data_IF_406372017081
#
_entry.id   IF_406372017081
#
_cell.length_a   1.000
_cell.length_b   1.000
_cell.length_c   1.000
_cell.angle_alpha   90.00
_cell.angle_beta   90.00
_cell.angle_gamma   90.00
#
_symmetry.space_group_name_H-M   'P 1'
#
loop_
_entity.id
_entity.type
_entity.pdbx_description
1 polymer ?
#
# COMPACT_ATOMS: atom_id res chain seq x y z
N UNK A 1 -35.63 19.77 -6.84
CA UNK A 1 -35.32 19.28 -5.31
C UNK A 1 -35.00 17.90 -5.33
N UNK A 2 -33.44 17.26 -5.63
CA UNK A 2 -33.30 16.80 -4.83
C UNK A 2 -31.31 16.55 -5.57
N UNK A 3 -30.91 17.65 -5.50
CA UNK A 3 -29.49 17.96 -5.63
C UNK A 3 -28.44 17.02 -3.92
N UNK A 4 -28.39 15.94 -4.18
CA UNK A 4 -27.80 15.27 -2.80
C UNK A 4 -26.63 15.98 -3.23
N UNK A 5 -25.65 16.49 -2.34
CA UNK A 5 -24.48 17.15 -2.90
C UNK A 5 -23.67 16.10 -3.10
N UNK A 6 -23.22 16.06 -3.98
CA UNK A 6 -21.85 15.01 -4.78
C UNK A 6 -20.63 14.92 -3.39
N UNK A 7 -21.08 13.90 -2.79
CA UNK A 7 -20.12 13.69 -1.70
C UNK A 7 -18.54 13.59 -2.10
N UNK A 8 -17.72 14.76 -2.12
CA UNK A 8 -16.51 15.25 -2.62
C UNK A 8 -15.39 14.20 -2.19
N UNK A 9 -16.01 13.42 -1.18
CA UNK A 9 -14.93 12.09 -0.57
C UNK A 9 -15.13 11.07 -1.81
N UNK A 10 -14.02 10.93 -2.08
CA UNK A 10 -14.15 9.42 -2.84
C UNK A 10 -14.66 8.41 -2.10
N UNK A 11 -15.41 7.02 -2.88
CA UNK A 11 -16.37 6.50 -2.41
C UNK A 11 -15.86 5.49 -1.14
N UNK A 12 -16.42 5.08 -0.47
CA UNK A 12 -15.83 4.21 0.72
C UNK A 12 -15.02 3.04 0.07
N UNK A 13 -15.90 2.53 -0.40
CA UNK A 13 -14.71 0.93 -0.73
C UNK A 13 -14.09 1.22 -1.87
N UNK A 14 -13.51 2.48 -2.56
CA UNK A 14 -12.68 2.89 -2.99
C UNK A 14 -10.99 3.16 -2.07
N UNK A 15 -11.80 3.99 -1.29
CA UNK A 15 -10.67 3.92 -0.02
C UNK A 15 -10.06 2.94 1.09
N UNK A 16 -11.09 2.14 1.17
CA UNK A 16 -11.01 0.47 1.68
C UNK A 16 -9.76 -0.38 0.43
N UNK A 17 -10.32 -0.19 -0.93
CA UNK A 17 -9.33 -1.04 -1.52
C UNK A 17 -7.91 -0.61 -2.06
N UNK A 18 -7.76 0.87 -1.61
CA UNK A 18 -6.68 1.60 -1.74
C UNK A 18 -5.84 1.13 -0.09
N UNK A 19 -6.31 1.43 0.75
CA UNK A 19 -5.81 1.10 2.07
C UNK A 19 -5.54 -0.84 1.85
N UNK A 20 -6.13 -1.60 1.40
CA UNK A 20 -6.03 -2.92 1.13
C UNK A 20 -4.99 -3.21 0.65
N UNK A 21 -5.15 -2.49 -0.55
CA UNK A 21 -3.66 -2.62 -1.12
C UNK A 21 -2.16 -2.32 -1.02
N UNK A 22 -2.29 -1.26 -0.42
CA UNK A 22 -1.31 -0.83 0.51
C UNK A 22 -0.53 -2.00 1.34
N UNK A 23 -1.43 -2.37 2.68
CA UNK A 23 -1.07 -3.53 3.50
C UNK A 23 -0.69 -4.62 2.47
N UNK A 24 -1.34 -5.53 1.48
CA UNK A 24 -1.01 -6.13 1.07
C UNK A 24 0.10 -5.97 -0.07
N UNK A 25 0.79 -4.55 -0.39
CA UNK A 25 2.24 -4.55 -0.59
C UNK A 25 3.06 -4.58 0.16
N UNK A 26 2.48 -4.16 1.68
CA UNK A 26 3.47 -4.17 2.49
C UNK A 26 4.08 -5.46 3.40
N UNK A 27 3.14 -6.49 3.58
CA UNK A 27 3.11 -8.17 3.72
C UNK A 27 4.11 -8.60 2.67
N UNK A 28 3.93 -8.18 1.32
CA UNK A 28 4.55 -9.08 0.43
C UNK A 28 6.25 -8.36 0.31
N UNK A 29 6.12 -6.97 0.63
CA UNK A 29 7.77 -6.57 0.95
C UNK A 29 8.06 -7.08 2.04
N UNK A 30 7.46 -7.29 3.07
CA UNK A 30 8.03 -7.76 4.48
C UNK A 30 8.66 -9.02 4.20
N UNK A 31 7.91 -10.10 3.47
CA UNK A 31 8.30 -11.22 3.10
C UNK A 31 9.17 -11.68 2.79
N UNK A 32 9.89 -10.34 1.06
CA UNK A 32 10.78 -10.55 0.55
C UNK A 32 11.75 -9.92 1.65
N UNK A 33 11.80 -8.67 2.29
CA UNK A 33 13.00 -8.51 2.75
C UNK A 33 13.19 -9.48 4.08
N UNK A 34 12.53 -9.79 4.73
CA UNK A 34 12.79 -11.74 5.34
C UNK A 34 13.76 -12.16 4.69
N UNK A 35 13.55 -13.01 3.24
CA UNK A 35 13.88 -13.54 2.58
C UNK A 35 15.07 -13.61 2.25
N UNK A 36 15.30 -12.10 1.84
CA UNK A 36 17.00 -12.09 1.38
C UNK A 36 17.95 -12.11 2.46
N UNK A 37 17.40 -11.65 4.14
CA UNK A 37 18.33 -11.73 4.87
C UNK A 37 18.62 -13.39 5.24
N UNK A 38 17.98 -14.31 4.89
CA UNK A 38 17.43 -15.70 5.37
C UNK A 38 18.20 -16.39 4.37
N UNK A 39 18.21 -15.92 3.28
CA UNK A 39 19.14 -16.47 2.66
C UNK A 39 20.63 -16.20 2.62
N UNK A 40 21.10 -14.89 3.28
CA UNK A 40 22.43 -14.23 3.55
C UNK A 40 23.24 -14.71 4.98
N UNK A 41 22.16 -15.71 5.90
CA UNK A 41 22.64 -15.45 7.36
C UNK A 41 22.39 -17.03 7.66
N UNK A 42 23.39 -17.87 8.06
CA UNK A 42 23.53 -19.13 8.86
C UNK A 42 23.39 -19.44 10.18
N UNK A 43 23.01 -18.34 11.06
CA UNK A 43 22.98 -18.49 12.47
C UNK A 43 21.95 -17.07 12.85
N UNK A 44 22.34 -17.11 14.28
CA UNK A 44 21.25 -16.11 15.06
C UNK A 44 21.15 -14.77 14.20
N UNK A 45 20.23 -14.49 13.59
CA UNK A 45 20.16 -13.65 12.80
C UNK A 45 18.84 -12.66 12.97
N UNK A 46 18.10 -13.21 13.94
CA UNK A 46 16.77 -12.90 14.38
C UNK A 46 16.98 -11.15 13.95
N UNK A 47 17.35 -10.18 14.91
CA UNK A 47 17.69 -8.96 14.64
C UNK A 47 17.58 -8.35 13.49
N UNK A 48 18.33 -9.11 12.31
CA UNK A 48 18.67 -8.82 10.67
C UNK A 48 17.92 -9.33 10.55
N UNK A 49 16.77 -10.13 10.26
CA UNK A 49 15.66 -10.63 9.53
C UNK A 49 14.65 -9.64 9.59
N UNK A 50 14.63 -9.23 11.00
CA UNK A 50 13.87 -7.91 11.67
C UNK A 50 13.71 -7.15 11.15
N UNK A 51 14.88 -6.70 10.74
CA UNK A 51 15.40 -5.19 10.45
C UNK A 51 15.02 -5.51 8.93
N UNK A 52 15.58 -6.45 8.30
CA UNK A 52 14.86 -6.30 6.45
C UNK A 52 13.25 -6.47 6.26
N UNK A 53 12.66 -7.35 7.49
CA UNK A 53 11.06 -7.64 7.33
C UNK A 53 10.55 -5.60 7.28
N UNK A 54 10.81 -5.37 8.25
CA UNK A 54 10.61 -4.16 8.76
C UNK A 54 10.72 -3.23 7.19
N UNK A 55 11.82 -3.24 6.89
CA UNK A 55 12.60 -1.88 6.02
C UNK A 55 11.81 -2.44 4.71
N UNK A 56 11.65 -3.96 3.97
CA UNK A 56 10.87 -4.51 2.70
C UNK A 56 9.54 -3.97 3.04
N UNK A 57 8.69 -4.21 3.97
CA UNK A 57 7.27 -3.80 4.48
C UNK A 57 7.30 -2.42 4.17
N UNK A 58 8.24 -1.73 5.01
CA UNK A 58 7.90 -0.01 5.01
C UNK A 58 7.84 0.39 3.77
N UNK A 59 9.10 -0.11 2.55
CA UNK A 59 9.40 0.52 1.34
C UNK A 59 8.66 0.08 0.29
N UNK A 60 7.75 -0.90 0.78
CA UNK A 60 6.42 -1.98 -0.45
C UNK A 60 5.44 -0.82 -0.24
N UNK A 61 4.91 -0.63 0.93
CA UNK A 61 4.00 0.20 1.36
C UNK A 61 3.98 1.75 1.11
N UNK A 62 5.05 2.06 1.46
CA UNK A 62 5.19 3.83 0.66
C UNK A 62 5.01 3.75 -0.92
N UNK A 63 5.82 2.98 -1.44
CA UNK A 63 5.76 2.85 -3.31
C UNK A 63 4.06 2.73 -3.67
N UNK A 64 3.42 1.87 -2.69
CA UNK A 64 1.86 1.55 -2.91
C UNK A 64 0.98 2.76 -2.36
N UNK A 65 1.53 3.40 -1.34
CA UNK A 65 0.66 4.36 -1.45
C UNK A 65 0.74 5.69 -2.10
N UNK A 66 1.42 5.82 -2.96
CA UNK A 66 1.63 6.95 -4.30
C UNK A 66 0.89 6.25 -5.26
N UNK A 67 0.99 4.68 -5.39
CA UNK A 67 -0.04 4.60 -6.51
C UNK A 67 -1.24 4.11 -6.24
N UNK A 68 -1.77 4.07 -5.00
CA UNK A 68 -2.88 4.28 -4.82
C UNK A 68 -3.50 5.60 -4.52
N UNK A 69 -2.68 6.58 -4.17
CA UNK A 69 -2.87 7.66 -4.37
C UNK A 69 -3.32 8.68 -5.28
N UNK A 70 -2.40 8.37 -6.62
CA UNK A 70 -2.41 8.17 -7.85
C UNK A 70 -3.28 7.86 -8.59
N UNK A 71 -4.16 6.60 -8.38
CA UNK A 71 -5.17 6.26 -9.20
C UNK A 71 -6.59 6.66 -8.46
N UNK A 72 -6.55 6.69 -7.13
CA UNK A 72 -7.95 7.93 -6.71
C UNK A 72 -8.17 9.05 -7.19
N UNK A 73 -7.18 9.94 -7.64
CA UNK A 73 -6.64 11.11 -8.82
C UNK A 73 -7.46 11.09 -10.24
N UNK A 74 -6.95 9.62 -10.75
CA UNK A 74 -7.37 9.32 -11.97
C UNK A 74 -8.56 9.39 -12.13
N UNK A 75 -9.12 8.52 -11.18
CA UNK A 75 -11.07 8.20 -10.86
C UNK A 75 -11.83 9.76 -10.36
N UNK A 76 -10.63 10.28 -9.45
CA UNK A 76 -11.43 12.19 -9.85
C UNK A 76 -11.68 12.51 -11.06
N UNK A 77 -10.33 12.48 -12.12
CA UNK A 77 -10.59 13.55 -12.90
C UNK A 77 -11.64 12.68 -13.92
N UNK A 78 -11.74 11.43 -13.79
CA UNK A 78 -12.78 10.63 -14.78
C UNK A 78 -14.54 11.20 -14.67
N UNK A 79 -14.69 11.19 -13.32
CA UNK A 79 -15.99 11.46 -12.94
C UNK A 79 -16.47 12.64 -13.42
N UNK A 80 -15.64 14.20 -13.34
CA UNK A 80 -15.64 14.99 -13.20
C UNK A 80 -15.83 15.53 -14.73
N UNK A 81 -15.80 14.71 -15.93
CA UNK A 81 -16.07 14.60 -17.35
C UNK A 81 -17.33 13.89 -17.75
N UNK A 82 -17.90 12.95 -17.02
CA UNK A 82 -18.96 12.03 -17.08
C UNK A 82 -20.15 12.42 -16.01
#
# INVERSE_FOLDING_TARGET
MNERPLSALPSRLARAVAFASIVVAGLAGGTIGYALVDVQCTDNCGVASGVGMLIGSVCFAAGMSVVAVLGLRAMGEWRERT
#
